data_IF_333494880686
#
_entry.id   IF_333494880686
#
_cell.length_a   1.000
_cell.length_b   1.000
_cell.length_c   1.000
_cell.angle_alpha   90.00
_cell.angle_beta   90.00
_cell.angle_gamma   90.00
#
_symmetry.space_group_name_H-M   'P 1'
#
loop_
_entity.id
_entity.type
_entity.pdbx_description
1 polymer ?
#
# COMPACT_ATOMS: atom_id res chain seq x y z
N UNK A 1 -20.09 31.90 -7.00
CA UNK A 1 -21.30 32.17 -6.88
C UNK A 1 -21.41 33.02 -8.05
N UNK A 2 -21.76 32.54 -9.15
CA UNK A 2 -21.15 33.67 -10.58
C UNK A 2 -22.89 34.09 -10.38
N UNK A 3 -22.79 35.48 -10.44
CA UNK A 3 -24.27 36.15 -11.13
C UNK A 3 -25.61 35.62 -12.35
N UNK A 4 -25.05 34.71 -13.08
CA UNK A 4 -25.87 34.83 -14.36
C UNK A 4 -26.52 33.25 -14.26
N UNK A 5 -27.10 32.77 -13.48
CA UNK A 5 -27.92 31.77 -13.27
C UNK A 5 -29.35 32.55 -12.93
N UNK A 6 -29.72 33.74 -12.38
CA UNK A 6 -30.89 34.07 -11.29
C UNK A 6 -31.64 35.03 -12.92
N UNK A 7 -31.42 34.77 -14.30
CA UNK A 7 -32.43 35.25 -14.85
C UNK A 7 -33.65 34.43 -15.77
N UNK A 8 -33.49 33.70 -15.80
CA UNK A 8 -34.25 32.37 -16.24
C UNK A 8 -35.32 31.91 -15.43
N UNK A 9 -35.60 32.16 -14.14
CA UNK A 9 -36.61 31.55 -13.36
C UNK A 9 -37.71 32.20 -13.43
N UNK A 10 -37.84 33.45 -13.93
CA UNK A 10 -39.68 34.58 -13.74
C UNK A 10 -40.48 33.39 -14.64
N UNK A 11 -40.73 32.74 -15.60
CA UNK A 11 -41.60 32.28 -16.38
C UNK A 11 -42.33 30.56 -16.71
N UNK A 12 -41.71 30.04 -15.32
CA UNK A 12 -41.41 28.40 -15.36
C UNK A 12 -42.56 27.88 -13.84
N UNK A 13 -43.86 27.67 -14.53
CA UNK A 13 -44.72 26.79 -13.43
C UNK A 13 -44.37 26.17 -11.68
N UNK A 14 -44.85 26.81 -11.02
CA UNK A 14 -44.25 26.03 -9.55
C UNK A 14 -44.58 24.73 -9.58
N UNK A 15 -44.82 24.04 -10.27
CA UNK A 15 -44.64 22.17 -10.81
C UNK A 15 -43.36 21.84 -11.47
N UNK A 16 -42.76 22.54 -12.27
CA UNK A 16 -41.45 22.29 -12.89
C UNK A 16 -40.34 22.82 -11.62
N UNK A 17 -40.54 23.67 -11.16
CA UNK A 17 -39.45 23.94 -10.01
C UNK A 17 -39.10 22.73 -8.86
N UNK A 18 -39.97 22.28 -8.53
CA UNK A 18 -40.65 21.50 -7.53
C UNK A 18 -39.38 19.72 -7.95
N UNK A 19 -40.05 19.69 -9.43
CA UNK A 19 -39.16 18.35 -10.09
C UNK A 19 -38.08 18.73 -10.45
N UNK A 20 -37.75 19.60 -10.36
CA UNK A 20 -35.94 20.00 -10.61
C UNK A 20 -35.03 20.10 -9.55
N UNK A 21 -35.77 20.28 -8.08
CA UNK A 21 -34.90 20.17 -6.91
C UNK A 21 -34.88 18.62 -6.27
N UNK A 22 -36.04 17.69 -6.96
CA UNK A 22 -36.10 16.49 -6.04
C UNK A 22 -35.26 15.63 -7.04
N UNK A 23 -35.09 15.85 -8.33
CA UNK A 23 -34.00 15.56 -9.25
C UNK A 23 -32.92 15.90 -8.86
N UNK A 24 -32.22 16.76 -8.63
CA UNK A 24 -31.32 17.52 -8.30
C UNK A 24 -30.28 17.27 -6.71
N UNK A 25 -31.71 16.86 -5.54
CA UNK A 25 -31.54 16.13 -4.16
C UNK A 25 -31.09 14.56 -4.68
N UNK A 26 -31.91 14.09 -5.38
CA UNK A 26 -31.52 12.73 -5.65
C UNK A 26 -29.79 12.42 -6.45
N UNK A 27 -29.66 13.28 -7.17
CA UNK A 27 -28.35 13.42 -7.53
C UNK A 27 -27.06 13.59 -6.78
N UNK A 28 -27.15 14.20 -6.22
CA UNK A 28 -26.62 15.15 -4.81
C UNK A 28 -26.08 14.15 -3.51
N UNK A 29 -27.58 13.15 -3.79
CA UNK A 29 -27.45 11.79 -2.90
C UNK A 29 -27.45 10.27 -3.03
N UNK A 30 -26.73 10.64 -4.68
CA UNK A 30 -26.46 9.04 -5.51
C UNK A 30 -24.57 9.72 -5.16
N UNK A 31 -24.65 10.66 -5.83
CA UNK A 31 -22.70 11.25 -5.52
C UNK A 31 -22.42 10.91 -4.63
N UNK A 32 -22.50 11.36 -3.15
CA UNK A 32 -22.32 10.92 -1.69
C UNK A 32 -22.03 10.05 -1.32
N UNK A 33 -23.68 8.91 -1.95
CA UNK A 33 -23.78 7.33 -1.62
C UNK A 33 -22.15 6.87 -2.01
N UNK A 34 -22.07 6.95 -3.85
CA UNK A 34 -21.11 6.66 -4.41
C UNK A 34 -19.69 6.99 -3.58
N UNK A 35 -19.57 7.89 -3.65
CA UNK A 35 -18.47 8.37 -2.84
C UNK A 35 -17.69 7.77 -1.75
N UNK A 36 -18.69 7.44 -0.56
CA UNK A 36 -18.47 6.36 0.56
C UNK A 36 -18.29 5.38 0.27
N UNK A 37 -18.97 4.75 -0.72
CA UNK A 37 -18.47 3.28 -1.17
C UNK A 37 -17.02 2.88 -1.86
N UNK A 38 -17.05 3.96 -2.65
CA UNK A 38 -15.66 3.76 -3.36
C UNK A 38 -14.54 3.87 -2.22
N UNK A 39 -14.63 5.42 -1.41
CA UNK A 39 -13.88 5.05 -0.65
C UNK A 39 -13.39 4.04 0.37
N UNK A 40 -14.79 3.32 1.22
CA UNK A 40 -14.40 2.34 1.68
C UNK A 40 -13.81 1.18 0.68
N UNK A 41 -13.89 0.67 -0.64
CA UNK A 41 -13.33 -0.22 -1.29
C UNK A 41 -11.72 -0.03 -1.31
N UNK A 42 -11.72 1.47 -1.77
CA UNK A 42 -10.12 2.09 -1.76
C UNK A 42 -9.36 1.40 -0.49
N UNK A 43 -9.42 2.05 0.49
CA UNK A 43 -8.98 1.53 1.64
C UNK A 43 -9.17 0.35 1.99
N UNK A 44 -10.29 -0.78 1.39
CA UNK A 44 -10.06 -2.04 1.78
C UNK A 44 -8.71 -2.43 0.79
N UNK A 45 -8.85 -2.13 -0.41
CA UNK A 45 -7.63 -2.46 -1.57
C UNK A 45 -6.44 -2.51 -1.01
N UNK A 46 -6.11 -1.05 -0.25
CA UNK A 46 -4.71 -0.62 0.47
C UNK A 46 -4.26 -1.17 1.68
N UNK A 47 -5.40 -1.86 2.34
CA UNK A 47 -5.23 -2.47 3.40
C UNK A 47 -4.80 -3.83 2.71
N UNK A 48 -5.45 -4.69 1.55
CA UNK A 48 -4.96 -5.84 1.25
C UNK A 48 -3.51 -5.46 0.47
N UNK A 49 -3.35 -4.31 0.03
CA UNK A 49 -1.57 -4.37 -0.31
C UNK A 49 -0.14 -4.84 0.54
N UNK A 50 -1.21 -3.75 1.87
CA UNK A 50 -0.39 -4.01 2.92
C UNK A 50 -0.17 -4.93 3.85
N UNK A 51 -0.82 -5.92 3.90
CA UNK A 51 -1.18 -7.23 4.09
C UNK A 51 -0.43 -8.38 3.16
N UNK A 52 -0.93 -8.01 1.64
CA UNK A 52 0.31 -8.45 1.04
C UNK A 52 1.51 -8.52 0.88
N UNK A 53 1.52 -7.39 1.27
CA UNK A 53 3.42 -6.93 1.13
C UNK A 53 4.01 -7.81 2.06
N UNK A 54 3.24 -7.30 3.22
CA UNK A 54 3.58 -8.13 5.10
C UNK A 54 3.82 -9.89 4.46
N UNK A 55 3.36 -10.67 4.10
CA UNK A 55 3.36 -11.43 3.60
C UNK A 55 4.47 -12.26 2.75
N UNK A 56 4.57 -10.93 1.55
CA UNK A 56 5.43 -11.58 0.68
C UNK A 56 7.14 -11.11 1.48
N UNK A 57 7.04 -10.24 1.97
CA UNK A 57 8.31 -9.93 3.33
C UNK A 57 8.42 -11.02 4.17
N UNK A 58 8.02 -11.32 4.37
CA UNK A 58 7.93 -12.90 5.47
C UNK A 58 8.12 -14.43 4.97
N UNK A 59 7.73 -14.32 3.57
CA UNK A 59 7.52 -15.51 2.60
C UNK A 59 10.05 -15.25 2.22
N UNK A 60 9.92 -14.70 1.59
CA UNK A 60 11.39 -14.12 1.52
C UNK A 60 12.41 -14.38 2.59
N UNK A 61 12.20 -13.87 3.26
CA UNK A 61 12.85 -13.98 4.85
C UNK A 61 12.85 -15.43 5.38
N UNK A 62 11.74 -16.20 5.04
CA UNK A 62 11.63 -17.54 5.35
C UNK A 62 12.48 -18.20 4.18
N UNK A 63 12.55 -18.28 3.21
CA UNK A 63 12.99 -19.24 1.86
C UNK A 63 14.56 -18.34 2.18
N UNK A 64 14.76 -17.31 2.44
CA UNK A 64 16.57 -16.96 2.89
C UNK A 64 16.92 -17.73 3.62
N UNK A 65 16.17 -18.33 4.72
CA UNK A 65 16.21 -19.11 5.94
C UNK A 65 16.64 -20.69 5.42
N UNK A 66 15.86 -21.22 4.90
CA UNK A 66 16.58 -22.68 4.09
C UNK A 66 17.66 -22.34 3.40
N UNK A 67 17.88 -21.65 2.29
CA UNK A 67 18.76 -21.76 1.27
C UNK A 67 20.20 -21.33 3.06
N UNK A 68 20.03 -20.68 3.83
CA UNK A 68 21.07 -20.54 4.74
C UNK A 68 21.60 -22.26 5.50
N UNK A 69 20.08 -22.85 5.83
CA UNK A 69 19.98 -24.30 6.39
C UNK A 69 20.73 -25.00 5.12
N UNK A 70 20.44 -24.84 4.07
CA UNK A 70 21.58 -25.84 2.61
C UNK A 70 22.47 -24.89 2.56
N UNK A 71 23.19 -24.15 3.20
CA UNK A 71 24.48 -23.71 2.54
C UNK A 71 24.86 -22.81 1.37
N UNK A 72 23.50 -22.78 0.49
CA UNK A 72 23.09 -21.83 -0.17
C UNK A 72 23.50 -20.50 -0.46
N UNK A 73 24.25 -19.94 0.21
CA UNK A 73 24.58 -18.79 0.43
C UNK A 73 24.20 -17.58 -0.65
N UNK A 74 24.34 -17.87 -2.07
CA UNK A 74 23.89 -16.99 -2.71
C UNK A 74 22.61 -16.57 -2.68
N UNK A 75 21.80 -17.68 -2.83
CA UNK A 75 20.36 -17.66 -3.21
C UNK A 75 20.12 -17.10 -1.41
N UNK A 76 20.08 -17.47 -0.78
CA UNK A 76 19.89 -16.74 0.65
C UNK A 76 20.24 -14.92 0.59
N UNK A 77 21.47 -14.52 -0.08
CA UNK A 77 21.12 -12.75 -0.20
C UNK A 77 20.30 -12.85 -1.05
N UNK A 78 20.17 -13.19 -2.44
CA UNK A 78 19.23 -12.59 -2.94
C UNK A 78 17.90 -12.67 -2.41
N UNK A 79 17.25 -13.24 -1.94
CA UNK A 79 16.16 -13.55 -0.84
C UNK A 79 15.88 -12.54 -0.05
N UNK A 80 17.28 -12.60 1.08
CA UNK A 80 17.20 -11.69 2.25
C UNK A 80 16.80 -10.09 1.47
N UNK A 81 17.54 -9.95 0.06
CA UNK A 81 17.44 -8.31 -0.14
C UNK A 81 16.12 -8.19 -0.85
N UNK A 82 15.45 -9.03 -1.35
CA UNK A 82 14.03 -8.98 -1.78
C UNK A 82 13.16 -8.63 -0.29
N UNK A 83 13.38 -9.35 0.26
CA UNK A 83 12.34 -9.22 1.55
C UNK A 83 12.97 -7.58 2.44
N UNK A 84 14.23 -7.02 2.14
CA UNK A 84 14.10 -6.14 2.70
C UNK A 84 13.76 -4.94 1.57
N UNK A 85 14.14 -5.15 0.60
CA UNK A 85 13.47 -4.18 -0.98
C UNK A 85 11.59 -4.14 -0.65
N UNK A 86 11.16 -5.14 -0.54
CA UNK A 86 9.42 -5.19 -0.26
C UNK A 86 8.96 -4.43 1.23
N UNK A 87 9.54 -4.43 2.17
CA UNK A 87 9.72 -3.96 3.55
C UNK A 87 9.58 -2.35 3.22
N UNK A 88 10.74 -1.77 2.91
CA UNK A 88 11.00 -0.77 2.33
C UNK A 88 9.99 0.30 1.48
N UNK A 89 9.16 -0.80 0.51
CA UNK A 89 8.39 0.07 -0.15
C UNK A 89 7.07 -0.46 0.49
N UNK A 90 6.54 -1.42 1.57
CA UNK A 90 5.45 -1.35 2.27
C UNK A 90 5.28 0.11 2.98
N UNK A 91 6.32 0.47 3.97
CA UNK A 91 6.81 1.06 5.05
C UNK A 91 7.47 2.47 4.86
N UNK A 92 6.64 3.51 4.43
CA UNK A 92 7.91 5.12 4.14
C UNK A 92 8.29 5.11 5.40
N UNK A 93 7.82 4.70 6.48
CA UNK A 93 8.19 5.22 7.95
C UNK A 93 8.87 4.41 8.89
N UNK A 94 10.21 4.08 7.96
CA UNK A 94 11.65 3.55 8.29
C UNK A 94 11.20 2.35 9.67
N UNK A 95 10.63 1.79 9.54
CA UNK A 95 10.33 0.06 10.43
C UNK A 95 11.58 -0.96 9.80
N UNK A 96 13.23 -0.57 9.98
CA UNK A 96 14.04 -1.87 9.13
C UNK A 96 13.51 -2.86 9.77
N UNK A 97 13.65 -3.97 8.73
CA UNK A 97 13.29 -5.21 9.07
C UNK A 97 14.45 -6.26 9.43
N UNK A 98 14.88 -5.86 10.50
CA UNK A 98 15.61 -6.55 11.30
C UNK A 98 16.26 -8.00 10.64
N UNK A 99 15.11 -9.10 10.25
CA UNK A 99 15.21 -10.24 10.22
C UNK A 99 15.51 -10.23 8.72
N UNK A 100 15.29 -9.51 7.61
CA UNK A 100 16.15 -9.52 6.57
C UNK A 100 17.48 -9.50 6.15
N UNK A 101 18.07 -8.41 7.35
CA UNK A 101 19.58 -7.93 7.57
C UNK A 101 19.95 -8.70 8.11
N UNK A 102 19.52 -9.46 9.31
CA UNK A 102 20.25 -10.87 9.71
C UNK A 102 20.27 -12.02 8.87
N UNK A 103 19.40 -12.18 7.98
CA UNK A 103 19.94 -13.55 7.24
C UNK A 103 20.87 -13.05 6.54
N UNK A 104 20.82 -11.69 5.74
CA UNK A 104 21.67 -11.69 4.64
C UNK A 104 23.17 -11.37 5.41
N UNK A 105 23.23 -10.96 6.74
CA UNK A 105 24.52 -10.59 7.37
C UNK A 105 25.11 -12.32 7.36
N UNK A 106 24.44 -13.29 7.88
CA UNK A 106 24.32 -14.82 8.38
C UNK A 106 25.15 -14.81 6.81
N UNK A 107 24.19 -15.25 5.48
CA UNK A 107 24.85 -15.52 4.72
C UNK A 107 26.22 -14.93 3.81
N UNK A 108 26.55 -12.99 4.36
CA UNK A 108 27.81 -13.14 3.82
C UNK A 108 28.56 -13.77 5.36
N UNK A 109 28.20 -13.89 6.11
CA UNK A 109 29.40 -15.11 7.45
C UNK A 109 29.52 -15.72 6.95
N UNK A 110 28.48 -16.84 5.96
CA UNK A 110 29.19 -18.20 5.12
C UNK A 110 29.72 -18.02 4.43
N UNK A 111 29.99 -16.94 3.62
CA UNK A 111 30.66 -16.16 2.73
C UNK A 111 32.11 -15.92 2.90
N UNK A 112 32.41 -15.92 3.65
CA UNK A 112 33.55 -15.30 4.52
C UNK A 112 33.37 -14.18 4.44
N UNK A 113 32.45 -13.18 3.75
CA UNK A 113 32.28 -11.49 3.75
C UNK A 113 31.66 -10.49 5.04
N UNK A 114 33.13 -10.79 5.89
CA UNK A 114 32.76 -10.68 7.37
C UNK A 114 32.49 -8.99 7.29
N UNK A 115 32.93 -7.97 6.30
CA UNK A 115 33.07 -6.55 6.55
C UNK A 115 31.29 -6.29 5.92
N UNK A 116 30.47 -6.94 5.23
CA UNK A 116 29.40 -6.49 4.35
C UNK A 116 28.45 -7.42 5.45
N UNK A 117 28.97 -8.21 6.40
CA UNK A 117 28.05 -9.36 6.78
C UNK A 117 27.91 -8.04 8.63
N UNK A 118 28.98 -7.50 8.84
CA UNK A 118 29.06 -6.51 9.96
C UNK A 118 28.43 -5.40 9.57
N UNK A 119 28.15 -4.98 8.57
CA UNK A 119 27.36 -3.91 8.46
C UNK A 119 26.11 -3.97 8.04
N UNK A 120 25.51 -5.32 7.36
CA UNK A 120 24.13 -5.67 7.97
C UNK A 120 23.68 -6.11 9.49
N UNK A 121 24.33 -6.62 10.21
CA UNK A 121 24.38 -6.90 11.61
C UNK A 121 23.90 -5.11 12.22
N UNK A 122 24.77 -4.18 11.74
CA UNK A 122 24.41 -2.96 12.26
C UNK A 122 23.33 -2.12 12.36
N UNK A 123 22.63 -2.57 11.10
CA UNK A 123 21.28 -1.74 11.07
C UNK A 123 20.38 -1.92 11.62
#
# INVERSE_FOLDING_TARGET
PDPALKIVCCQISPVISFYFYCSFITISNKTSTGMATEEHNVAKAEEFKVLANEAFKVYFANRAFAHLRLEEYGSAILDATKAIEVDTKAIEVDPKYSKGYYRRGAAHLGLGKFKEALKDFQQ
#
